data_IF_514073388666
#
_entry.id   IF_514073388666
#
_cell.length_a   1.000
_cell.length_b   1.000
_cell.length_c   1.000
_cell.angle_alpha   90.00
_cell.angle_beta   90.00
_cell.angle_gamma   90.00
#
_symmetry.space_group_name_H-M   'P 1'
#
loop_
_entity.id
_entity.type
_entity.pdbx_description
1 polymer ?
#
# COMPACT_ATOMS: atom_id res chain seq x y z
N UNK A 1 -21.96 -65.58 -7.39
CA UNK A 1 -20.96 -64.65 -7.04
C UNK A 1 -21.17 -63.33 -8.33
N UNK A 2 -22.09 -63.02 -8.79
CA UNK A 2 -22.10 -61.47 -9.41
C UNK A 2 -22.64 -60.45 -8.17
N UNK A 3 -23.32 -60.89 -7.22
CA UNK A 3 -24.00 -59.88 -6.17
C UNK A 3 -22.76 -59.43 -5.29
N UNK A 4 -21.75 -60.86 -4.60
CA UNK A 4 -20.61 -60.36 -4.01
C UNK A 4 -19.79 -59.34 -4.86
N UNK A 5 -19.52 -59.92 -5.95
CA UNK A 5 -18.21 -59.23 -6.96
C UNK A 5 -19.36 -57.17 -7.08
N UNK A 6 -20.39 -57.28 -6.93
CA UNK A 6 -21.30 -55.48 -7.34
C UNK A 6 -20.47 -55.22 -5.86
N UNK A 7 -20.67 -56.05 -4.48
CA UNK A 7 -20.75 -55.41 -3.54
C UNK A 7 -19.52 -54.58 -2.99
N UNK A 8 -18.35 -56.01 -3.67
CA UNK A 8 -16.56 -55.39 -3.38
C UNK A 8 -16.77 -54.22 -3.99
N UNK A 9 -17.18 -54.33 -5.27
CA UNK A 9 -16.91 -53.01 -6.28
C UNK A 9 -17.49 -51.73 -5.66
N UNK A 10 -18.51 -51.72 -5.00
CA UNK A 10 -19.24 -50.57 -4.13
C UNK A 10 -19.01 -49.94 -3.16
N UNK A 11 -18.08 -51.27 -2.36
CA UNK A 11 -16.86 -51.40 -0.62
C UNK A 11 -15.72 -50.15 -1.73
N UNK A 12 -15.17 -51.03 -2.67
CA UNK A 12 -13.88 -50.11 -3.10
C UNK A 12 -13.76 -48.34 -3.85
N UNK A 13 -15.21 -48.14 -4.44
CA UNK A 13 -16.07 -47.07 -5.24
C UNK A 13 -15.90 -45.82 -3.59
N UNK A 14 -16.72 -46.61 -2.52
CA UNK A 14 -17.07 -45.26 -1.52
C UNK A 14 -15.32 -45.40 -0.87
N UNK A 15 -14.47 -46.13 -0.55
CA UNK A 15 -13.00 -46.13 -0.16
C UNK A 15 -12.47 -44.97 -1.33
N UNK A 16 -12.76 -45.28 -2.23
CA UNK A 16 -11.43 -43.88 -3.46
C UNK A 16 -12.31 -43.00 -3.45
N UNK A 17 -14.06 -42.42 -2.89
CA UNK A 17 -13.96 -41.15 -2.83
C UNK A 17 -14.01 -40.77 -0.87
N UNK A 18 -13.45 -41.62 -0.31
CA UNK A 18 -13.21 -41.08 1.23
C UNK A 18 -12.13 -40.88 1.21
N UNK A 19 -11.01 -41.33 0.11
CA UNK A 19 -9.46 -40.53 0.47
C UNK A 19 -9.77 -38.93 0.34
N UNK A 20 -9.92 -38.55 1.60
CA UNK A 20 -9.14 -36.66 1.68
C UNK A 20 -8.74 -36.35 0.97
N UNK A 21 -8.66 -35.48 -0.51
CA UNK A 21 -7.54 -35.01 -1.15
C UNK A 21 -6.96 -33.73 -0.37
N UNK A 22 -5.52 -34.83 0.32
CA UNK A 22 -4.85 -33.69 0.29
C UNK A 22 -4.27 -32.98 -0.73
N UNK A 23 -5.30 -32.03 -0.37
CA UNK A 23 -4.39 -30.83 -1.64
C UNK A 23 -2.83 -30.54 -0.42
N UNK A 24 -2.03 -30.82 -1.44
CA UNK A 24 -0.85 -30.25 -1.18
C UNK A 24 -1.09 -28.68 -1.33
N UNK A 25 -1.47 -27.80 -0.24
CA UNK A 25 -1.47 -26.73 -0.57
C UNK A 25 0.56 -26.40 -0.66
N UNK A 26 0.79 -25.88 -1.76
CA UNK A 26 1.71 -25.47 -2.28
C UNK A 26 1.93 -24.47 -1.14
N UNK A 27 3.53 -24.51 -0.46
CA UNK A 27 3.76 -23.75 0.67
C UNK A 27 3.65 -22.31 0.14
N UNK A 28 2.67 -21.63 0.29
CA UNK A 28 2.29 -20.33 0.03
C UNK A 28 3.10 -19.59 0.44
N UNK A 29 4.35 -18.60 -0.46
CA UNK A 29 5.36 -17.99 0.41
C UNK A 29 4.49 -16.89 1.23
N UNK A 30 5.53 -15.86 1.61
CA UNK A 30 5.12 -15.26 2.53
C UNK A 30 4.77 -14.15 1.67
N UNK A 31 4.27 -12.77 2.37
CA UNK A 31 4.14 -11.70 1.46
C UNK A 31 4.80 -10.34 2.30
N UNK A 32 5.70 -9.90 2.03
CA UNK A 32 6.31 -8.11 2.38
C UNK A 32 5.78 -7.12 1.37
N UNK A 33 5.15 -6.34 2.51
CA UNK A 33 4.70 -4.72 1.31
C UNK A 33 5.28 -3.98 2.38
N UNK A 34 6.53 -2.94 1.38
CA UNK A 34 7.14 -2.04 1.69
C UNK A 34 6.57 -0.60 1.26
N UNK A 35 5.92 0.38 2.16
CA UNK A 35 5.52 1.19 1.63
C UNK A 35 7.29 2.33 1.91
N UNK A 36 7.01 3.36 0.78
CA UNK A 36 8.20 4.55 0.71
C UNK A 36 7.22 5.28 0.00
N UNK A 37 6.62 5.82 1.09
CA UNK A 37 5.30 7.44 1.21
C UNK A 37 6.30 8.27 0.25
N UNK A 38 5.72 9.12 -0.23
CA UNK A 38 6.53 10.39 -1.34
C UNK A 38 7.86 9.79 -1.85
N UNK A 39 7.47 8.59 -2.71
CA UNK A 39 8.60 8.29 -3.53
C UNK A 39 7.97 8.27 -5.25
N UNK A 40 9.16 8.46 -6.07
CA UNK A 40 8.60 8.04 -7.57
C UNK A 40 9.44 7.41 -7.93
N UNK A 41 9.49 6.62 -9.53
CA UNK A 41 9.93 5.98 -10.25
C UNK A 41 11.50 6.25 -9.89
N UNK A 42 12.14 7.45 -10.56
CA UNK A 42 13.26 8.69 -10.47
C UNK A 42 13.98 8.31 -8.75
N UNK A 43 12.88 8.47 -7.96
CA UNK A 43 13.64 8.19 -6.68
C UNK A 43 14.06 7.37 -6.03
N UNK A 44 13.04 6.11 -6.53
CA UNK A 44 13.47 4.55 -6.23
C UNK A 44 14.72 4.27 -6.64
N UNK A 45 15.24 4.38 -7.89
CA UNK A 45 16.04 3.78 -8.70
C UNK A 45 17.42 5.03 -8.21
N UNK A 46 17.68 5.84 -7.24
CA UNK A 46 18.40 6.50 -6.80
C UNK A 46 18.62 5.59 -5.03
N UNK A 47 17.97 4.56 -5.13
CA UNK A 47 18.27 3.62 -3.72
C UNK A 47 19.30 2.11 -4.84
N UNK A 48 20.40 2.30 -4.10
CA UNK A 48 21.47 1.17 -5.11
C UNK A 48 20.97 -0.31 -5.10
N UNK A 49 20.41 -0.55 -3.84
CA UNK A 49 19.96 -2.02 -3.74
C UNK A 49 18.74 -2.49 -4.93
N UNK A 50 18.18 -1.25 -4.54
CA UNK A 50 16.56 -1.63 -5.25
C UNK A 50 17.21 -1.33 -6.52
N UNK A 51 17.77 -0.61 -7.00
CA UNK A 51 18.66 -0.20 -8.54
C UNK A 51 18.82 -1.79 -9.18
N UNK A 52 19.71 -2.24 -8.31
CA UNK A 52 20.58 -3.77 -8.30
C UNK A 52 19.76 -4.46 -8.47
N UNK A 53 18.79 -4.78 -7.84
CA UNK A 53 17.89 -6.04 -7.62
C UNK A 53 16.62 -5.60 -9.14
N UNK A 54 16.29 -4.37 -9.38
CA UNK A 54 15.34 -3.85 -10.67
C UNK A 54 16.20 -4.21 -11.93
N UNK A 55 17.18 -4.50 -11.88
CA UNK A 55 18.47 -4.67 -12.90
C UNK A 55 17.97 -5.91 -13.32
N UNK A 56 18.00 -7.02 -12.24
CA UNK A 56 17.89 -8.65 -12.22
C UNK A 56 16.41 -9.05 -12.46
N UNK A 57 15.47 -8.15 -11.41
CA UNK A 57 14.18 -9.37 -11.40
C UNK A 57 13.62 -7.80 -10.97
N UNK A 58 12.16 -8.35 -11.28
CA UNK A 58 11.10 -7.43 -10.72
C UNK A 58 9.64 -6.82 -11.38
N UNK A 59 8.85 -6.82 -11.16
CA UNK A 59 7.67 -6.03 -12.00
C UNK A 59 6.90 -4.93 -11.79
N UNK A 60 7.27 -4.18 -12.22
CA UNK A 60 7.31 -2.30 -12.00
C UNK A 60 5.46 -2.01 -13.06
N UNK A 61 4.96 -0.91 -12.22
CA UNK A 61 3.55 -0.37 -12.62
C UNK A 61 4.07 1.15 -12.09
N UNK A 62 2.84 1.28 -12.69
CA UNK A 62 2.34 3.10 -12.03
C UNK A 62 0.76 2.70 -11.36
N UNK A 63 1.12 3.63 -10.23
CA UNK A 63 -0.20 2.94 -9.72
C UNK A 63 -1.22 4.05 -9.58
N UNK A 64 -2.57 4.08 -9.93
CA UNK A 64 -3.64 5.44 -9.61
C UNK A 64 -3.70 4.84 -7.93
N UNK A 65 -3.88 5.84 -7.21
CA UNK A 65 -3.82 6.33 -5.64
C UNK A 65 -5.30 6.78 -5.97
N UNK A 66 -6.15 6.69 -5.94
CA UNK A 66 -7.32 7.56 -5.67
C UNK A 66 -8.66 6.76 -4.81
N UNK A 67 -8.19 6.91 -3.52
CA UNK A 67 -10.04 6.54 -3.31
C UNK A 67 -11.51 7.27 -3.36
N UNK A 68 -12.04 7.20 -2.50
CA UNK A 68 -13.47 7.94 -2.80
C UNK A 68 -13.28 9.12 -2.31
N UNK A 69 -14.15 10.03 -3.06
CA UNK A 69 -14.54 11.17 -2.56
C UNK A 69 -13.05 12.42 -2.18
N UNK A 70 -11.61 11.97 -3.10
CA UNK A 70 -10.36 12.15 -2.81
C UNK A 70 -9.12 11.56 -2.85
N UNK A 71 -8.06 12.29 -2.65
CA UNK A 71 -7.06 11.65 -3.17
C UNK A 71 -5.89 12.05 -2.16
N UNK A 72 -5.40 11.01 -1.29
CA UNK A 72 -3.96 11.25 -0.55
C UNK A 72 -4.12 9.90 -0.10
N UNK A 73 -2.81 9.81 1.14
CA UNK A 73 -2.22 8.46 1.58
C UNK A 73 -2.74 7.70 2.01
N UNK A 74 -3.68 8.20 3.45
CA UNK A 74 -4.63 7.41 4.00
C UNK A 74 -5.68 6.51 2.97
N UNK A 75 -6.57 7.21 2.09
CA UNK A 75 -7.55 7.03 1.05
C UNK A 75 -6.92 5.76 0.55
N UNK A 76 -5.70 5.98 0.04
CA UNK A 76 -4.96 5.53 -0.82
C UNK A 76 -4.70 3.84 -0.08
N UNK A 77 -4.78 4.12 0.69
CA UNK A 77 -3.98 2.74 1.89
C UNK A 77 -5.26 1.61 2.19
N UNK A 78 -5.80 2.69 2.41
CA UNK A 78 -7.58 2.18 3.19
C UNK A 78 -7.84 1.47 1.61
N UNK A 79 -7.79 1.84 0.70
CA UNK A 79 -8.31 1.55 -0.65
C UNK A 79 -8.10 0.40 -0.83
N UNK A 80 -6.69 0.07 -0.53
CA UNK A 80 -5.59 -1.08 -1.02
C UNK A 80 -6.06 -2.02 -0.14
N UNK A 81 -6.30 -1.76 1.26
CA UNK A 81 -6.72 -2.90 2.05
C UNK A 81 -8.38 -3.43 2.06
N UNK A 82 -9.14 -2.25 1.50
CA UNK A 82 -10.47 -2.75 1.09
C UNK A 82 -10.70 -3.27 -0.40
N UNK A 83 -9.77 -3.30 -1.19
CA UNK A 83 -9.49 -3.88 -2.64
C UNK A 83 -11.02 -3.23 -3.25
N UNK A 84 -11.15 -1.86 -2.93
CA UNK A 84 -12.35 -1.39 -3.60
C UNK A 84 -12.22 -0.11 -3.12
N UNK A 85 -12.66 1.19 -3.55
CA UNK A 85 -12.44 2.52 -3.59
C UNK A 85 -12.97 3.02 -2.21
N UNK A 86 -12.23 3.29 -1.22
CA UNK A 86 -12.63 3.77 0.81
C UNK A 86 -13.01 5.11 0.56
N UNK A 87 -13.48 5.69 1.05
CA UNK A 87 -14.39 6.37 1.67
C UNK A 87 -13.16 6.74 3.26
N UNK A 88 -12.81 7.99 3.71
CA UNK A 88 -12.06 8.43 4.65
C UNK A 88 -12.60 9.81 4.83
N UNK A 89 -12.67 10.53 5.77
CA UNK A 89 -13.08 11.88 5.79
C UNK A 89 -11.87 12.71 5.74
N UNK A 90 -11.61 13.85 5.07
CA UNK A 90 -10.12 14.42 5.16
C UNK A 90 -9.41 14.52 6.21
N UNK A 91 -10.36 15.17 7.31
CA UNK A 91 -10.10 15.36 8.84
C UNK A 91 -10.22 14.15 9.66
N UNK A 92 -10.25 13.01 8.84
CA UNK A 92 -10.72 11.45 9.60
C UNK A 92 -9.32 11.52 10.62
N UNK A 93 -9.75 11.17 11.59
CA UNK A 93 -8.64 10.91 12.99
C UNK A 93 -8.85 9.39 12.95
N UNK A 94 -7.39 8.94 12.52
CA UNK A 94 -7.24 7.60 12.36
C UNK A 94 -5.86 7.50 13.55
N UNK A 95 -6.30 6.73 14.77
CA UNK A 95 -5.79 6.53 16.66
C UNK A 95 -4.88 4.72 16.41
N UNK A 96 -4.26 4.74 15.42
CA UNK A 96 -3.74 3.29 15.77
C UNK A 96 -2.32 3.25 16.96
N UNK A 97 -2.58 2.53 17.93
CA UNK A 97 -2.67 2.23 19.24
C UNK A 97 -1.92 0.97 19.37
N UNK A 98 -0.87 0.54 19.95
CA UNK A 98 -0.49 -0.79 20.73
C UNK A 98 -1.24 -0.83 22.29
N UNK A 99 -1.54 -2.01 22.16
CA UNK A 99 -2.40 -2.02 23.13
C UNK A 99 -1.50 -2.56 24.38
N UNK A 100 -1.71 -1.18 25.22
CA UNK A 100 -1.83 -1.27 26.50
C UNK A 100 -3.03 -1.46 27.04
N UNK A 101 -2.72 -1.67 28.70
CA UNK A 101 -4.13 -1.72 29.80
C UNK A 101 -5.19 -0.53 29.19
N UNK A 102 -4.91 0.48 29.36
CA UNK A 102 -5.28 1.67 28.91
C UNK A 102 -6.28 1.52 27.19
N UNK A 103 -5.38 1.42 26.45
CA UNK A 103 -5.93 1.27 25.16
C UNK A 103 -6.66 0.32 24.89
N UNK A 104 -6.35 -0.75 25.32
CA UNK A 104 -7.10 -1.93 25.18
C UNK A 104 -8.66 -1.94 25.62
N UNK A 105 -8.51 -0.84 27.09
CA UNK A 105 -9.67 -0.48 27.65
C UNK A 105 -10.68 -0.07 26.74
N UNK A 106 -9.97 1.50 26.22
CA UNK A 106 -10.33 2.29 25.82
C UNK A 106 -11.09 1.37 24.35
N UNK A 107 -10.44 0.61 23.57
CA UNK A 107 -10.77 -0.44 22.15
C UNK A 107 -12.07 -0.93 22.51
N UNK A 108 -11.84 -1.41 24.01
CA UNK A 108 -12.78 -2.70 23.53
C UNK A 108 -14.37 -1.94 24.15
N UNK A 109 -14.21 -0.82 25.16
CA UNK A 109 -15.61 -0.29 25.45
C UNK A 109 -16.07 0.30 24.46
N UNK A 110 -15.19 1.00 23.05
CA UNK A 110 -15.98 1.70 21.77
C UNK A 110 -16.68 0.75 21.09
N UNK A 111 -15.89 -0.31 20.91
CA UNK A 111 -16.13 -1.62 19.77
C UNK A 111 -16.40 -2.77 20.16
N UNK A 112 -16.49 -2.99 21.30
CA UNK A 112 -17.50 -4.56 21.73
C UNK A 112 -16.40 -5.58 21.70
N UNK A 113 -15.65 -5.33 20.76
CA UNK A 113 -14.45 -6.39 20.54
C UNK A 113 -12.84 -6.41 21.83
N UNK A 114 -12.44 -7.59 21.01
CA UNK A 114 -11.67 -8.26 22.26
C UNK A 114 -10.41 -7.23 21.39
N UNK A 115 -9.51 -6.47 21.80
CA UNK A 115 -8.50 -6.04 21.12
C UNK A 115 -7.14 -7.00 20.87
N UNK A 116 -6.59 -6.51 20.12
CA UNK A 116 -5.10 -7.56 19.11
C UNK A 116 -3.97 -6.22 19.46
N UNK A 117 -2.79 -6.82 18.80
CA UNK A 117 -1.57 -5.79 19.52
C UNK A 117 -1.74 -4.65 18.58
N UNK A 118 -2.07 -3.94 18.27
CA UNK A 118 -2.55 -2.96 17.07
C UNK A 118 -3.70 -2.42 17.25
N UNK A 119 -4.63 -1.63 17.07
CA UNK A 119 -5.75 -1.50 17.39
C UNK A 119 -6.06 0.35 17.10
N UNK A 120 -7.23 0.74 16.05
CA UNK A 120 -7.87 1.69 15.79
C UNK A 120 -8.94 2.10 17.05
N UNK A 121 -8.56 3.00 18.23
CA UNK A 121 -9.35 3.64 18.86
C UNK A 121 -10.57 4.58 18.25
N UNK A 122 -10.15 4.67 17.18
CA UNK A 122 -11.25 5.49 15.87
C UNK A 122 -12.22 4.98 14.96
N UNK A 123 -11.62 3.23 15.21
CA UNK A 123 -12.46 2.63 13.84
C UNK A 123 -13.62 3.20 13.37
N UNK A 124 -15.09 3.06 14.57
CA UNK A 124 -15.79 3.31 14.34
C UNK A 124 -16.46 4.66 13.42
N UNK A 125 -15.48 6.00 13.78
CA UNK A 125 -15.82 7.13 12.75
C UNK A 125 -15.28 6.88 11.45
N UNK A 126 -14.11 6.04 10.87
CA UNK A 126 -13.85 5.65 10.32
C UNK A 126 -14.67 4.38 9.28
N UNK A 127 -15.33 3.89 9.81
CA UNK A 127 -16.39 2.93 9.50
C UNK A 127 -17.70 3.85 9.12
N UNK A 128 -18.46 4.03 10.00
CA UNK A 128 -19.68 5.22 9.33
C UNK A 128 -19.56 5.51 8.93
N UNK A 129 -18.26 6.80 8.99
CA UNK A 129 -17.84 7.71 7.55
C UNK A 129 -18.12 6.97 6.18
N UNK A 130 -17.50 5.95 5.79
CA UNK A 130 -17.46 4.98 4.85
C UNK A 130 -18.48 4.22 4.53
N UNK A 131 -19.44 3.93 5.30
CA UNK A 131 -20.92 3.90 5.38
C UNK A 131 -21.69 4.59 4.75
N UNK A 132 -22.04 5.54 5.07
CA UNK A 132 -22.64 6.82 5.47
C UNK A 132 -22.12 7.92 4.52
N UNK A 133 -21.12 8.07 3.75
CA UNK A 133 -20.43 8.50 2.88
C UNK A 133 -20.07 8.39 1.42
N UNK A 134 -19.79 6.88 1.86
CA UNK A 134 -19.11 6.36 0.51
C UNK A 134 -20.05 5.99 -1.05
N UNK A 135 -19.06 6.00 -1.93
CA UNK A 135 -19.78 5.76 -2.91
C UNK A 135 -19.89 5.05 -3.67
N UNK A 136 -18.97 3.80 -3.56
CA UNK A 136 -18.58 2.47 -4.22
C UNK A 136 -18.67 1.19 -2.80
N UNK A 137 -18.95 1.50 -1.91
CA UNK A 137 -20.05 -0.01 -0.90
C UNK A 137 -18.55 -0.35 -0.41
N UNK A 138 -17.28 0.20 -0.50
CA UNK A 138 -16.29 -1.03 -0.21
C UNK A 138 -16.34 -1.09 1.34
N UNK A 139 -16.02 -2.52 1.80
CA UNK A 139 -15.66 -2.53 3.08
C UNK A 139 -13.91 -2.49 3.96
N UNK A 140 -14.21 -1.46 4.74
CA UNK A 140 -12.76 -1.24 5.38
C UNK A 140 -12.20 -2.72 6.05
N UNK A 141 -10.89 -2.87 5.54
CA UNK A 141 -10.01 -4.04 6.57
C UNK A 141 -10.39 -5.29 5.82
N UNK A 142 -10.84 -5.36 4.54
CA UNK A 142 -11.42 -6.66 3.72
C UNK A 142 -10.05 -7.53 3.94
N UNK A 143 -8.91 -6.99 2.98
CA UNK A 143 -7.80 -7.36 3.52
C UNK A 143 -7.67 -8.46 4.37
N UNK A 144 -7.26 -7.66 5.54
CA UNK A 144 -6.47 -8.37 6.91
C UNK A 144 -7.42 -8.95 7.72
N UNK A 145 -9.04 -9.13 6.94
CA UNK A 145 -10.20 -9.58 7.74
C UNK A 145 -10.15 -11.21 6.76
N UNK A 146 -9.79 -11.42 5.50
CA UNK A 146 -9.81 -12.53 4.69
C UNK A 146 -8.31 -12.99 4.80
N UNK A 147 -7.62 -12.78 4.77
CA UNK A 147 -6.56 -13.26 5.86
C UNK A 147 -6.35 -14.35 7.27
N UNK A 148 -6.92 -13.05 8.15
CA UNK A 148 -7.18 -13.53 9.55
C UNK A 148 -8.11 -14.82 9.68
N UNK A 149 -9.33 -14.61 8.34
CA UNK A 149 -10.34 -15.80 8.41
C UNK A 149 -10.16 -17.07 7.79
N UNK A 150 -8.41 -17.03 7.57
CA UNK A 150 -8.22 -17.93 7.07
C UNK A 150 -7.08 -18.31 7.82
N UNK A 151 -6.77 -18.08 9.01
CA UNK A 151 -5.27 -18.32 9.85
C UNK A 151 -3.79 -17.76 9.29
N UNK A 152 -4.30 -16.93 8.21
CA UNK A 152 -3.14 -16.30 7.67
C UNK A 152 -2.92 -14.66 9.14
N UNK A 153 -1.46 -15.12 9.43
CA UNK A 153 -0.80 -13.85 10.55
C UNK A 153 -0.44 -12.85 10.05
N UNK A 154 -0.97 -11.38 10.27
CA UNK A 154 -0.73 -10.42 10.08
C UNK A 154 -0.18 -9.67 10.65
N UNK A 155 1.01 -8.82 10.31
CA UNK A 155 1.92 -8.00 11.18
C UNK A 155 1.95 -6.74 10.56
N UNK A 156 2.44 -5.33 11.24
CA UNK A 156 2.71 -4.23 10.71
C UNK A 156 4.00 -3.77 12.03
N UNK A 157 4.89 -2.81 10.81
CA UNK A 157 6.21 -2.40 11.18
C UNK A 157 5.94 -1.20 10.81
N UNK A 158 6.59 0.23 11.85
CA UNK A 158 7.09 1.31 11.25
C UNK A 158 6.34 2.08 11.02
N UNK A 159 6.38 3.66 11.51
CA UNK A 159 5.44 4.79 11.08
C UNK A 159 6.11 5.92 10.54
N UNK A 160 5.47 6.72 9.80
CA UNK A 160 5.68 8.25 9.49
C UNK A 160 5.27 9.35 10.49
N UNK A 161 5.61 9.41 11.56
CA UNK A 161 5.33 10.10 12.49
C UNK A 161 6.47 11.10 12.26
N UNK A 162 6.00 12.31 12.95
CA UNK A 162 6.58 13.70 12.49
C UNK A 162 6.27 14.46 14.21
N UNK A 163 7.85 15.09 14.55
CA UNK A 163 7.46 16.09 15.52
C UNK A 163 7.68 17.88 15.28
N UNK A 164 6.01 18.14 15.36
CA UNK A 164 5.64 19.51 14.78
C UNK A 164 5.87 20.49 16.18
N UNK A 165 6.07 21.55 16.48
CA UNK A 165 6.42 22.28 17.33
C UNK A 165 6.41 21.83 18.85
N UNK A 166 7.71 20.67 18.69
CA UNK A 166 7.87 19.74 19.66
C UNK A 166 6.64 18.53 20.35
N UNK A 167 5.61 18.69 19.49
CA UNK A 167 4.40 17.57 19.37
C UNK A 167 4.55 16.60 18.75
N UNK A 168 4.58 15.01 19.11
CA UNK A 168 4.39 14.05 18.20
C UNK A 168 3.14 14.35 17.30
N UNK A 169 2.88 13.93 16.10
CA UNK A 169 2.42 14.07 15.12
C UNK A 169 2.44 12.70 14.69
N UNK A 170 1.48 11.45 15.00
CA UNK A 170 1.16 10.76 14.57
C UNK A 170 0.91 9.76 13.27
N UNK A 171 1.63 9.24 11.99
CA UNK A 171 1.27 9.09 11.11
C UNK A 171 1.35 7.38 10.90
N UNK A 172 0.42 6.90 11.61
CA UNK A 172 0.85 5.36 11.42
C UNK A 172 -0.41 4.53 10.72
N UNK A 173 -1.09 5.40 9.52
CA UNK A 173 -1.39 5.54 8.06
C UNK A 173 -1.12 3.48 7.44
N UNK A 174 0.18 2.65 7.70
CA UNK A 174 0.09 1.75 6.99
C UNK A 174 -0.36 1.14 7.79
N UNK A 175 -1.17 1.11 8.59
CA UNK A 175 -2.57 0.23 9.59
C UNK A 175 -3.61 -0.56 8.40
N UNK A 176 -3.84 0.74 8.11
CA UNK A 176 -4.91 0.60 6.93
C UNK A 176 -5.26 -0.51 5.91
N UNK A 177 -3.87 -0.57 5.21
CA UNK A 177 -3.80 -1.77 4.58
C UNK A 177 -4.03 -3.08 4.76
N UNK A 178 -3.90 -3.01 6.45
CA UNK A 178 -3.33 -4.23 7.13
C UNK A 178 -4.72 -4.95 7.88
N UNK A 179 -4.99 -3.76 8.31
CA UNK A 179 -6.25 -3.80 9.35
C UNK A 179 -7.34 -4.85 9.12
N UNK A 180 -7.89 -5.77 10.06
CA UNK A 180 -9.09 -6.44 9.85
C UNK A 180 -10.65 -5.20 9.89
N UNK A 181 -11.52 -6.14 9.49
CA UNK A 181 -13.07 -4.95 9.61
C UNK A 181 -13.38 -4.07 10.95
N UNK A 182 -12.50 -4.56 11.87
CA UNK A 182 -12.27 -3.52 13.10
C UNK A 182 -11.52 -3.11 13.69
N UNK A 183 -10.55 -2.72 12.41
CA UNK A 183 -9.20 -1.67 12.90
C UNK A 183 -8.53 -2.26 13.77
N UNK A 184 -7.90 -3.56 13.59
CA UNK A 184 -6.99 -4.13 14.24
C UNK A 184 -5.70 -5.01 13.64
N UNK A 185 -4.68 -4.94 13.92
CA UNK A 185 -3.44 -6.03 13.30
C UNK A 185 -3.12 -6.72 14.48
N UNK A 186 -2.91 -8.08 14.48
CA UNK A 186 -2.51 -9.14 14.91
C UNK A 186 -1.07 -9.07 15.65
N UNK A 187 0.21 -8.57 15.14
CA UNK A 187 1.61 -8.11 15.50
C UNK A 187 2.39 -7.33 14.90
N UNK A 188 2.77 -7.08 15.36
CA UNK A 188 3.84 -5.44 14.54
C UNK A 188 4.11 -4.89 15.85
N UNK A 189 4.73 -3.59 15.74
CA UNK A 189 5.39 -2.41 16.28
C UNK A 189 5.05 -1.09 15.64
N UNK A 190 4.28 -0.40 16.17
CA UNK A 190 4.20 1.18 15.64
C UNK A 190 4.39 2.36 16.18
N UNK A 191 5.69 2.02 17.35
CA UNK A 191 5.28 3.10 18.02
C UNK A 191 6.87 3.40 18.63
N UNK A 192 7.83 2.59 18.87
CA UNK A 192 9.17 2.55 19.32
C UNK A 192 9.61 1.98 18.38
N UNK A 193 9.82 2.71 17.48
CA UNK A 193 10.60 2.78 15.96
C UNK A 193 11.56 3.94 15.34
N UNK A 194 11.41 4.85 16.28
CA UNK A 194 12.00 5.69 15.86
C UNK A 194 13.42 6.34 17.12
N UNK A 195 14.22 7.17 16.16
CA UNK A 195 15.30 7.42 17.15
C UNK A 195 15.46 8.78 16.77
N UNK A 196 16.15 9.56 17.89
CA UNK A 196 16.23 10.93 17.63
C UNK A 196 17.36 11.44 16.83
N UNK A 197 17.44 12.11 15.65
CA UNK A 197 18.57 12.49 14.61
C UNK A 197 18.23 13.73 14.26
N UNK A 198 18.92 14.62 15.42
CA UNK A 198 19.17 16.41 14.77
C UNK A 198 19.04 16.58 13.33
N UNK A 199 20.02 16.05 12.65
CA UNK A 199 20.91 16.05 11.20
C UNK A 199 19.56 15.51 10.30
N UNK A 200 18.42 14.79 10.67
CA UNK A 200 17.19 14.76 9.63
C UNK A 200 15.97 15.54 10.01
N UNK A 201 15.08 14.91 9.23
CA UNK A 201 13.69 15.63 8.64
C UNK A 201 12.73 15.92 10.86
N UNK A 202 12.34 16.90 11.02
CA UNK A 202 11.81 16.86 11.94
C UNK A 202 12.54 16.27 13.60
N UNK A 203 13.75 16.13 13.34
CA UNK A 203 15.26 15.79 14.29
C UNK A 203 14.90 14.27 14.64
N UNK A 204 14.03 13.32 13.69
CA UNK A 204 14.01 12.29 14.03
C UNK A 204 14.12 11.25 12.77
N UNK A 205 14.51 10.01 12.67
CA UNK A 205 14.34 9.22 11.48
C UNK A 205 14.08 7.72 12.33
N UNK A 206 13.83 6.57 11.47
CA UNK A 206 13.77 5.55 11.47
C UNK A 206 14.87 4.94 12.08
N UNK A 207 15.10 3.80 13.44
CA UNK A 207 16.01 2.81 13.55
C UNK A 207 16.27 2.05 12.72
N UNK A 208 16.59 1.99 11.52
CA UNK A 208 16.90 1.12 10.53
C UNK A 208 17.64 -0.46 11.23
N UNK A 209 18.75 0.01 12.11
CA UNK A 209 19.13 -1.66 12.84
C UNK A 209 17.86 -2.62 13.50
N UNK A 210 16.86 -1.42 14.20
CA UNK A 210 16.01 -2.13 14.93
C UNK A 210 15.09 -2.27 13.92
N UNK A 211 14.26 -1.59 13.00
CA UNK A 211 13.56 -2.34 11.53
C UNK A 211 13.80 -3.44 11.12
N UNK A 212 15.47 -3.23 10.79
CA UNK A 212 15.82 -4.65 10.05
C UNK A 212 15.62 -6.34 11.24
N UNK A 213 16.30 -5.83 12.50
CA UNK A 213 15.33 -6.64 13.09
C UNK A 213 14.49 -7.03 13.71
N UNK A 214 13.59 -6.30 13.58
CA UNK A 214 12.01 -6.73 13.98
C UNK A 214 11.50 -6.96 12.81
N UNK A 215 11.35 -6.75 11.27
CA UNK A 215 11.32 -7.05 9.93
C UNK A 215 11.77 -8.78 10.05
N UNK A 216 13.10 -9.49 10.33
CA UNK A 216 13.49 -10.10 10.34
C UNK A 216 12.59 -11.18 11.56
N UNK A 217 11.86 -10.73 12.64
CA UNK A 217 11.32 -11.98 13.64
C UNK A 217 10.14 -11.66 13.09
N UNK A 218 9.18 -10.45 12.74
CA UNK A 218 7.54 -10.96 12.39
C UNK A 218 7.66 -11.57 11.09
N UNK A 219 8.76 -11.59 10.17
CA UNK A 219 8.82 -12.21 8.99
C UNK A 219 8.86 -13.84 9.23
N UNK A 220 9.68 -14.45 10.29
CA UNK A 220 9.75 -15.46 10.96
C UNK A 220 8.57 -16.01 11.28
N UNK A 221 7.53 -14.96 11.89
CA UNK A 221 6.03 -15.08 12.60
C UNK A 221 5.08 -15.20 12.38
N UNK A 222 5.40 -14.45 11.05
CA UNK A 222 4.01 -13.76 10.47
C UNK A 222 3.78 -14.55 8.96
N UNK A 223 2.81 -14.13 8.21
CA UNK A 223 2.48 -14.35 6.46
C UNK A 223 2.60 -13.67 5.93
N UNK A 224 1.91 -12.05 6.31
CA UNK A 224 1.97 -11.24 5.93
C UNK A 224 2.58 -10.25 6.91
N UNK A 225 3.80 -9.33 5.64
CA UNK A 225 4.03 -8.20 6.88
C UNK A 225 3.93 -6.72 6.07
N UNK A 226 3.13 -5.66 6.57
CA UNK A 226 3.47 -4.59 5.87
C UNK A 226 4.27 -3.50 6.88
N UNK A 227 5.34 -2.69 6.22
CA UNK A 227 6.42 -1.85 6.86
C UNK A 227 6.46 -0.74 6.03
N UNK A 228 6.31 0.68 6.70
CA UNK A 228 6.24 1.91 6.64
C UNK A 228 7.99 2.26 6.59
N UNK A 229 8.43 2.66 5.78
CA UNK A 229 9.72 3.44 5.97
C UNK A 229 9.59 5.08 5.61
N UNK A 230 8.98 5.39 6.88
CA UNK A 230 8.48 6.70 7.05
C UNK A 230 9.29 7.99 6.82
N UNK A 231 11.01 7.81 7.05
CA UNK A 231 11.73 9.02 6.57
C UNK A 231 11.65 9.47 4.89
N UNK A 232 11.11 8.68 3.75
CA UNK A 232 11.11 9.52 2.90
C UNK A 232 9.68 10.58 2.67
N UNK A 233 8.61 9.93 3.88
CA UNK A 233 7.55 10.61 3.86
C UNK A 233 8.14 12.14 4.42
N UNK A 234 8.99 12.06 5.88
CA UNK A 234 9.32 13.15 6.41
C UNK A 234 9.92 13.53 5.58
N UNK A 235 11.03 13.35 5.08
CA UNK A 235 11.87 14.29 3.93
C UNK A 235 10.63 15.03 3.04
N UNK A 236 9.87 14.63 2.33
CA UNK A 236 8.91 15.30 1.68
C UNK A 236 7.75 16.58 2.48
N UNK A 237 7.62 16.24 3.26
CA UNK A 237 7.19 17.04 4.17
C UNK A 237 8.19 18.37 4.88
N UNK A 238 9.14 17.95 4.74
CA UNK A 238 9.96 18.78 5.48
C UNK A 238 11.01 19.48 4.20
N UNK A 239 10.69 19.41 3.03
CA UNK A 239 11.40 19.70 2.26
C UNK A 239 11.67 21.62 2.25
N UNK A 240 10.03 21.64 2.48
CA UNK A 240 10.25 23.45 2.36
C UNK A 240 10.79 24.00 3.51
N UNK A 241 11.60 23.95 3.84
CA UNK A 241 12.26 24.16 5.11
C UNK A 241 14.30 24.16 5.18
N UNK A 242 13.99 23.23 3.32
CA UNK A 242 15.28 22.90 3.36
C UNK A 242 16.14 23.71 1.68
N UNK A 243 17.31 23.89 2.21
CA UNK A 243 18.27 24.11 0.37
C UNK A 243 18.32 23.34 0.05
N UNK A 244 18.28 23.11 -1.26
CA UNK A 244 18.58 22.26 -2.08
C UNK A 244 20.18 21.07 -1.85
N UNK A 245 21.19 21.65 -1.16
CA UNK A 245 22.35 21.21 -0.84
C UNK A 245 22.32 20.35 0.26
N UNK A 246 21.03 20.82 1.02
CA UNK A 246 20.93 20.30 2.77
C UNK A 246 19.78 18.98 2.36
N UNK A 247 18.77 19.25 1.51
CA UNK A 247 18.08 18.36 0.50
C UNK A 247 18.81 16.99 0.31
N UNK A 248 19.68 17.49 -0.68
CA UNK A 248 20.35 16.56 -1.22
C UNK A 248 21.46 15.45 -0.54
N UNK A 249 21.22 16.07 0.41
CA UNK A 249 22.48 15.61 1.33
C UNK A 249 22.13 15.09 2.57
N UNK A 250 20.54 15.23 2.70
CA UNK A 250 19.63 13.80 3.80
C UNK A 250 19.11 12.88 3.29
N UNK A 251 18.70 13.76 1.48
CA UNK A 251 17.88 12.39 0.53
C UNK A 251 19.11 11.24 0.63
N UNK A 252 20.06 11.99 0.38
CA UNK A 252 21.23 10.66 0.07
C UNK A 252 21.71 9.83 1.54
N UNK A 253 21.34 10.61 2.47
CA UNK A 253 21.67 9.34 3.72
C UNK A 253 20.50 8.91 3.87
N UNK A 254 19.29 8.86 3.49
CA UNK A 254 17.66 8.28 3.81
C UNK A 254 17.92 7.26 2.79
N UNK A 255 18.03 7.81 1.57
CA UNK A 255 18.56 6.28 0.33
C UNK A 255 19.42 5.53 0.74
N UNK A 256 20.45 6.07 1.29
CA UNK A 256 21.41 4.82 2.09
C UNK A 256 21.14 3.70 2.86
N UNK A 257 20.21 4.19 3.99
CA UNK A 257 19.82 3.35 4.71
C UNK A 257 18.71 2.54 4.72
N UNK A 258 17.80 3.13 3.52
CA UNK A 258 16.70 2.32 2.59
C UNK A 258 17.75 0.91 2.38
N UNK A 259 18.78 1.15 1.86
CA UNK A 259 19.18 0.64 0.17
C UNK A 259 19.54 -0.50 1.53
N UNK A 260 20.16 -0.40 2.73
CA UNK A 260 21.14 -1.48 3.43
C UNK A 260 19.51 -2.42 4.10
N UNK A 261 18.67 -1.36 4.41
CA UNK A 261 17.72 -2.27 4.43
C UNK A 261 16.64 -3.33 3.89
N UNK A 262 16.79 -2.88 2.31
CA UNK A 262 16.08 -3.27 1.32
C UNK A 262 17.08 -4.55 1.02
N UNK A 263 18.77 -4.68 1.04
CA UNK A 263 19.57 -5.51 0.98
C UNK A 263 19.15 -6.61 2.17
N UNK A 264 19.05 -6.41 3.21
CA UNK A 264 18.81 -7.37 4.46
C UNK A 264 17.31 -7.72 3.97
N UNK A 265 16.42 -7.27 3.51
CA UNK A 265 15.04 -8.01 3.03
C UNK A 265 15.34 -8.99 1.96
N UNK A 266 15.76 -8.68 0.82
CA UNK A 266 16.41 -9.57 -0.36
C UNK A 266 16.84 -10.77 0.26
N UNK A 267 17.81 -10.35 0.93
CA UNK A 267 18.67 -11.82 1.31
C UNK A 267 18.16 -12.71 2.44
N UNK A 268 16.88 -12.56 3.05
CA UNK A 268 16.03 -12.59 3.91
C UNK A 268 14.88 -13.57 3.72
N UNK A 269 14.58 -12.93 2.18
CA UNK A 269 13.44 -14.02 0.97
C UNK A 269 13.80 -14.86 0.86
N UNK A 270 12.98 -16.39 0.91
CA UNK A 270 12.27 -17.44 0.05
C UNK A 270 12.19 -16.68 -1.42
N UNK A 271 12.48 -17.70 -2.34
CA UNK A 271 12.18 -18.25 -3.90
C UNK A 271 10.50 -17.89 -4.04
N UNK A 272 9.49 -18.33 -3.14
CA UNK A 272 8.01 -18.44 -3.24
C UNK A 272 7.83 -16.81 -2.34
N UNK A 273 8.47 -16.01 -1.80
CA UNK A 273 8.33 -15.21 -0.87
C UNK A 273 8.05 -14.12 -1.96
N UNK A 274 6.92 -13.19 -1.97
CA UNK A 274 6.57 -12.18 -2.62
C UNK A 274 6.82 -10.46 -1.71
N UNK A 275 7.80 -9.91 -2.65
CA UNK A 275 8.15 -8.27 -1.93
C UNK A 275 7.57 -7.33 -2.97
N UNK A 276 6.33 -6.81 -2.18
CA UNK A 276 5.60 -5.52 -2.99
C UNK A 276 6.71 -4.15 -2.39
N UNK A 277 7.17 -3.09 -2.82
CA UNK A 277 7.61 -1.90 -2.61
C UNK A 277 6.77 -0.96 -3.30
N UNK A 278 5.97 -0.03 -2.72
CA UNK A 278 5.23 0.56 -2.86
C UNK A 278 4.97 2.28 -2.41
N UNK A 279 4.96 3.51 -3.38
CA UNK A 279 4.36 4.27 -2.77
C UNK A 279 2.73 4.52 -2.68
N UNK A 280 2.43 4.71 -1.36
CA UNK A 280 0.89 4.92 -0.88
C UNK A 280 0.48 6.20 -1.56
N UNK A 281 1.72 7.34 -1.61
CA UNK A 281 1.16 8.58 -2.72
C UNK A 281 2.55 9.38 -3.50
N UNK A 282 2.43 10.36 -4.10
CA UNK A 282 3.86 10.51 -4.98
C UNK A 282 4.01 11.83 -4.13
N UNK A 283 5.20 12.33 -4.43
CA UNK A 283 5.86 13.92 -3.62
C UNK A 283 5.34 14.74 -3.82
N UNK A 284 4.84 15.58 -2.58
CA UNK A 284 4.15 17.23 -3.13
C UNK A 284 4.55 17.90 -4.30
N UNK A 285 5.58 17.69 -4.68
CA UNK A 285 6.04 18.30 -6.22
C UNK A 285 5.96 17.58 -7.45
N UNK A 286 5.49 16.23 -7.56
CA UNK A 286 5.31 15.21 -8.38
C UNK A 286 3.65 15.33 -8.76
N UNK A 287 3.26 15.68 -7.46
CA UNK A 287 1.61 15.48 -7.51
C UNK A 287 1.74 17.05 -7.77
N UNK A 288 1.95 18.12 -7.70
CA UNK A 288 2.12 19.73 -8.15
C UNK A 288 2.05 19.93 -9.94
N UNK A 289 3.14 18.77 -10.13
CA UNK A 289 3.04 19.03 -11.29
C UNK A 289 2.49 17.87 -12.40
N UNK A 290 1.37 17.51 -12.39
CA UNK A 290 0.39 16.37 -12.28
C UNK A 290 0.92 15.12 -12.43
N UNK A 291 2.08 14.92 -12.25
CA UNK A 291 2.34 13.18 -12.05
C UNK A 291 2.07 12.42 -10.92
N UNK A 292 1.02 12.08 -11.55
CA UNK A 292 -0.32 11.60 -10.13
C UNK A 292 0.03 10.63 -9.91
N UNK A 293 0.53 9.29 -10.33
CA UNK A 293 0.79 8.08 -10.28
C UNK A 293 1.70 7.43 -9.44
N UNK A 294 1.58 7.16 -8.31
CA UNK A 294 2.70 6.56 -7.85
C UNK A 294 3.34 5.28 -8.10
N UNK A 295 4.58 4.96 -8.01
CA UNK A 295 5.34 3.46 -8.16
C UNK A 295 4.76 2.63 -7.06
N UNK A 296 4.64 1.69 -8.11
CA UNK A 296 4.85 0.32 -7.45
C UNK A 296 5.34 -1.11 -8.06
N UNK A 297 6.39 -1.75 -7.32
CA UNK A 297 7.18 -2.74 -7.85
C UNK A 297 6.88 -4.55 -6.75
N UNK A 298 6.83 -5.39 -7.69
CA UNK A 298 6.62 -6.83 -7.34
C UNK A 298 7.25 -7.32 -8.15
N UNK A 299 8.25 -8.31 -6.51
CA UNK A 299 9.77 -8.79 -7.20
C UNK A 299 8.70 -10.36 -6.64
N UNK A 300 8.70 -11.15 -7.63
CA UNK A 300 8.53 -12.58 -7.70
C UNK A 300 9.11 -13.61 -8.48
N UNK A 301 9.77 -14.21 -8.05
CA UNK A 301 10.97 -15.12 -8.74
C UNK A 301 11.76 -14.49 -9.48
N UNK A 302 12.32 -14.63 -10.29
CA UNK A 302 13.93 -14.40 -11.42
C UNK A 302 13.32 -13.04 -12.65
N UNK A 303 11.92 -12.94 -12.88
CA UNK A 303 11.73 -12.18 -14.51
C UNK A 303 11.41 -10.60 -13.76
N UNK A 304 11.57 -9.97 -15.02
CA UNK A 304 11.38 -8.48 -15.12
C UNK A 304 10.28 -8.28 -15.71
N UNK A 305 9.78 -7.05 -15.83
CA UNK A 305 8.76 -6.34 -16.82
C UNK A 305 7.93 -5.51 -15.79
N UNK A 306 6.73 -5.58 -16.84
CA UNK A 306 5.52 -4.48 -15.94
C UNK A 306 4.28 -5.34 -15.96
N UNK A 307 3.74 -4.46 -14.82
CA UNK A 307 2.12 -4.75 -14.03
C UNK A 307 1.57 -4.19 -15.01
N UNK A 308 0.51 -5.49 -14.89
CA UNK A 308 -0.57 -4.89 -15.53
C UNK A 308 -2.08 -5.36 -15.05
N UNK A 309 -3.30 -4.57 -15.33
CA UNK A 309 -4.35 -5.37 -14.18
C UNK A 309 -5.53 -5.09 -15.30
N UNK A 310 -6.06 -5.80 -15.49
CA UNK A 310 -8.23 -5.89 -15.98
C UNK A 310 -8.91 -4.74 -15.33
N UNK A 311 -8.55 -4.10 -14.44
CA UNK A 311 -8.74 -2.62 -13.63
C UNK A 311 -8.86 -1.81 -14.61
N UNK A 312 -7.89 -1.37 -14.90
CA UNK A 312 -7.20 0.11 -15.98
C UNK A 312 -7.14 -0.51 -17.34
N UNK A 313 -6.74 -1.84 -17.83
CA UNK A 313 -6.56 -2.39 -19.39
C UNK A 313 -5.19 -1.68 -19.93
N UNK A 314 -4.65 -1.60 -18.94
CA UNK A 314 -2.86 -0.94 -19.48
C UNK A 314 -1.69 -1.46 -18.57
N UNK A 315 -1.00 -1.71 -19.55
CA UNK A 315 0.80 -2.07 -19.34
C UNK A 315 0.74 -1.14 -18.58
N UNK A 316 1.60 -1.51 -17.47
CA UNK A 316 2.34 -0.88 -16.77
C UNK A 316 1.31 0.51 -15.81
N UNK A 317 0.14 0.22 -15.82
CA UNK A 317 -0.90 1.43 -15.20
C UNK A 317 -2.00 0.30 -14.26
N UNK A 318 -1.68 0.24 -13.13
CA UNK A 318 -2.45 0.05 -12.23
C UNK A 318 -3.05 0.46 -11.31
N UNK A 319 -3.79 -0.02 -10.43
CA UNK A 319 -4.88 0.83 -9.22
C UNK A 319 -4.76 0.24 -7.85
N UNK A 320 -4.29 0.85 -6.86
CA UNK A 320 -4.30 0.88 -5.49
C UNK A 320 -5.10 0.06 -5.04
N UNK A 321 -6.54 -0.60 -5.62
CA UNK A 321 -7.68 -1.54 -4.80
C UNK A 321 -6.83 -2.68 -5.68
N UNK A 322 -6.39 -2.78 -6.69
CA UNK A 322 -5.64 -3.99 -7.00
C UNK A 322 -4.56 -5.00 -6.16
N UNK A 323 -4.15 -3.94 -5.18
CA UNK A 323 -2.65 -4.59 -4.47
C UNK A 323 -3.47 -5.62 -3.45
N UNK A 324 -4.81 -4.96 -2.82
CA UNK A 324 -5.53 -6.33 -1.47
C UNK A 324 -5.75 -7.73 -2.34
N UNK A 325 -6.07 -7.13 -3.67
CA UNK A 325 -6.67 -8.61 -4.27
C UNK A 325 -5.39 -9.28 -4.80
N UNK A 326 -4.49 -8.46 -5.19
CA UNK A 326 -3.48 -9.33 -5.62
C UNK A 326 -2.84 -9.87 -4.53
N UNK A 327 -2.26 -9.05 -3.31
CA UNK A 327 -1.91 -10.05 -2.18
C UNK A 327 -3.13 -11.37 -1.60
N UNK A 328 -4.17 -11.34 -1.65
CA UNK A 328 -5.19 -12.26 -1.36
C UNK A 328 -4.88 -13.28 -2.60
N UNK A 329 -4.80 -13.46 -4.00
CA UNK A 329 -4.29 -13.89 -4.66
C UNK A 329 -2.59 -14.82 -4.59
N UNK A 330 -1.87 -14.49 -4.15
CA UNK A 330 -0.56 -14.77 -3.63
C UNK A 330 -0.59 -15.92 -2.39
N UNK A 331 -1.61 -15.44 -1.71
CA UNK A 331 -2.18 -17.02 -0.76
C UNK A 331 -3.30 -17.84 -1.12
N UNK A 332 -3.59 -17.81 -2.47
CA UNK A 332 -4.58 -18.67 -2.95
C UNK A 332 -5.86 -18.05 -2.66
N UNK A 333 -6.14 -17.02 -2.29
CA UNK A 333 -7.27 -16.43 -1.71
C UNK A 333 -8.10 -15.58 -2.55
N UNK A 334 -9.21 -15.52 -2.21
CA UNK A 334 -10.53 -14.38 -2.77
C UNK A 334 -11.49 -14.17 -2.32
N UNK A 335 -11.51 -12.73 -2.10
CA UNK A 335 -12.49 -11.98 -1.42
C UNK A 335 -13.88 -11.23 -2.40
N UNK A 336 -14.93 -12.00 -2.81
CA UNK A 336 -16.17 -11.26 -3.70
C UNK A 336 -16.24 -10.01 -3.49
N UNK A 337 -16.23 -9.13 -1.97
CA UNK A 337 -16.74 -7.82 -1.89
C UNK A 337 -15.13 -6.93 -2.85
N UNK A 338 -13.99 -7.29 -2.32
CA UNK A 338 -13.05 -6.36 -3.10
C UNK A 338 -13.51 -6.47 -5.00
N UNK A 339 -13.60 -5.33 -5.46
CA UNK A 339 -13.56 -5.15 -7.16
C UNK A 339 -12.19 -4.90 -7.86
N UNK A 340 -11.38 -4.73 -6.98
CA UNK A 340 -9.81 -4.73 -7.62
C UNK A 340 -9.76 -6.35 -8.45
N UNK A 341 -8.24 -6.44 -9.26
CA UNK A 341 -7.88 -7.27 -9.48
C UNK A 341 -6.35 -7.92 -9.11
N UNK A 342 -6.40 -9.01 -9.65
CA UNK A 342 -5.17 -9.38 -9.03
C UNK A 342 -3.98 -8.94 -10.42
N UNK A 343 -2.75 -8.95 -10.40
CA UNK A 343 -1.70 -8.79 -11.59
C UNK A 343 -1.60 -9.56 -12.22
N UNK A 344 -1.46 -9.01 -14.06
CA UNK A 344 -0.90 -9.74 -14.84
C UNK A 344 0.48 -9.39 -14.80
N UNK A 345 1.65 -10.31 -15.32
CA UNK A 345 3.31 -10.00 -15.15
C UNK A 345 3.15 -10.06 -16.61
N UNK A 346 3.67 -8.91 -16.89
CA UNK A 346 4.43 -8.81 -18.19
C UNK A 346 5.41 -8.88 -18.62
N UNK A 347 6.14 -9.84 -19.20
CA UNK A 347 7.82 -9.85 -19.81
C UNK A 347 8.12 -8.22 -20.29
N UNK A 348 8.72 -7.29 -19.86
CA UNK A 348 9.18 -6.14 -21.08
C UNK A 348 11.27 -5.67 -20.35
N UNK A 349 11.83 -5.45 -21.00
CA UNK A 349 13.02 -5.15 -20.70
C UNK A 349 13.06 -3.79 -20.42
N UNK A 350 12.51 -2.85 -21.50
CA UNK A 350 12.74 -1.67 -21.03
C UNK A 350 11.53 -0.87 -19.96
N UNK A 351 10.84 -1.36 -19.14
CA UNK A 351 9.92 -1.30 -17.90
C UNK A 351 10.58 0.31 -17.36
N UNK A 352 11.58 0.59 -16.85
CA UNK A 352 11.40 1.94 -16.41
C UNK A 352 11.18 2.98 -17.67
N UNK A 353 11.63 2.96 -18.11
CA UNK A 353 11.93 4.16 -19.88
C UNK A 353 10.42 4.39 -19.82
N UNK A 354 9.99 3.04 -20.31
CA UNK A 354 8.54 2.83 -20.75
C UNK A 354 7.71 3.46 -19.92
N UNK A 355 7.68 3.34 -18.36
CA UNK A 355 7.10 3.74 -17.26
C UNK A 355 7.47 5.51 -16.93
N UNK A 356 8.31 5.59 -17.03
CA UNK A 356 8.66 7.13 -16.92
C UNK A 356 8.29 7.81 -18.41
N UNK A 357 8.22 7.92 -19.73
CA UNK A 357 7.44 7.98 -20.82
C UNK A 357 6.19 8.37 -20.70
N UNK A 358 5.24 7.03 -19.88
CA UNK A 358 4.08 6.70 -19.95
C UNK A 358 3.46 8.40 -18.89
N UNK A 359 4.02 8.45 -17.41
CA UNK A 359 4.29 9.23 -16.66
C UNK A 359 3.96 10.47 -16.91
N UNK A 360 4.93 10.58 -17.46
CA UNK A 360 5.03 12.20 -18.50
C UNK A 360 4.53 12.80 -19.43
N UNK A 361 3.68 11.76 -20.46
CA UNK A 361 2.43 11.99 -21.40
C UNK A 361 1.44 12.40 -20.77
N UNK A 362 1.34 11.34 -19.24
CA UNK A 362 -0.32 11.69 -19.03
C UNK A 362 -0.34 12.99 -18.07
N UNK A 363 1.34 13.14 -17.49
CA UNK A 363 0.68 14.82 -16.93
C UNK A 363 0.94 16.21 -18.34
N UNK A 364 1.28 15.97 -18.78
CA UNK A 364 1.82 16.88 -20.10
C UNK A 364 0.01 17.02 -20.90
N UNK A 365 -1.00 15.69 -21.13
CA UNK A 365 -2.13 15.80 -21.01
C UNK A 365 -3.06 16.47 -19.86
N UNK A 366 -2.62 16.03 -18.86
CA UNK A 366 -3.34 16.64 -18.09
C UNK A 366 -3.03 18.39 -17.79
N UNK A 367 -2.02 18.86 -18.54
CA UNK A 367 -1.49 20.41 -17.98
C UNK A 367 -2.24 20.67 -19.67
N UNK A 368 -1.99 20.44 -21.12
CA UNK A 368 -3.16 20.61 -22.04
C UNK A 368 -5.09 20.97 -21.70
N UNK A 369 -5.00 20.11 -21.23
CA UNK A 369 -6.47 19.95 -20.72
C UNK A 369 -6.80 20.88 -19.86
N UNK A 370 -5.97 21.66 -18.98
CA UNK A 370 -6.17 22.65 -17.73
C UNK A 370 -6.10 23.76 -18.82
N UNK A 371 -5.26 24.11 -19.86
CA UNK A 371 -4.61 25.25 -20.34
C UNK A 371 -6.32 25.56 -21.18
N UNK A 372 -6.55 24.48 -21.67
CA UNK A 372 -7.72 24.54 -22.84
C UNK A 372 -9.07 24.65 -21.70
N UNK A 373 -9.06 24.61 -20.68
CA UNK A 373 -10.41 24.82 -19.66
C UNK A 373 -10.45 25.85 -19.24
N UNK A 374 -9.04 26.46 -18.74
CA UNK A 374 -8.89 27.67 -18.73
C UNK A 374 -9.30 29.02 -20.20
N UNK A 375 -8.62 28.57 -21.30
CA UNK A 375 -9.23 29.20 -22.44
C UNK A 375 -10.42 29.23 -22.88
N UNK A 376 -11.58 28.32 -22.36
CA UNK A 376 -12.72 28.41 -22.60
C UNK A 376 -13.66 29.09 -21.86
N UNK A 377 -13.10 29.17 -20.34
CA UNK A 377 -13.47 30.29 -19.62
C UNK A 377 -13.09 31.43 -19.84
N UNK A 378 -12.46 31.58 -20.17
CA UNK A 378 -11.56 33.07 -20.13
C UNK A 378 -12.90 34.01 -22.30
N UNK A 379 -13.03 32.64 -22.64
CA UNK A 379 -14.21 33.08 -23.79
C UNK A 379 -15.33 33.54 -23.72
N UNK A 380 -15.56 32.13 -22.63
CA UNK A 380 -16.85 32.52 -22.21
C UNK A 380 -17.40 34.17 -21.20
N UNK A 381 -16.24 34.44 -20.41
CA UNK A 381 -16.33 35.41 -19.49
C UNK A 381 -15.95 36.58 -20.82
N UNK A 382 -15.44 36.60 -21.72
CA UNK A 382 -15.44 37.45 -22.82
C UNK A 382 -16.75 37.69 -23.83
N UNK A 383 -17.26 36.69 -23.90
CA UNK A 383 -18.62 36.56 -24.88
C UNK A 383 -19.71 36.78 -23.84
N UNK A 384 -19.51 36.64 -22.43
CA UNK A 384 -20.39 37.22 -21.03
C UNK A 384 -20.51 38.71 -21.14
N UNK A 385 -19.19 39.51 -21.11
CA UNK A 385 -18.99 40.57 -21.06
C UNK A 385 -19.48 41.59 -22.58
N UNK A 386 -19.24 41.00 -23.67
CA UNK A 386 -19.78 41.41 -25.10
C UNK A 386 -21.34 41.36 -24.96
N UNK A 387 -22.28 40.59 -24.48
CA UNK A 387 -23.32 40.11 -24.74
C UNK A 387 -24.61 41.13 -23.54
N UNK A 388 -23.51 41.28 -22.51
CA UNK A 388 -24.02 42.21 -20.82
C UNK A 388 -23.75 43.61 -21.14
N UNK A 389 -23.13 44.38 -22.12
CA UNK A 389 -23.29 45.62 -23.11
C UNK A 389 -24.63 46.20 -23.89
N UNK A 390 -25.55 44.82 -23.93
CA UNK A 390 -26.37 45.47 -24.88
C UNK A 390 -27.44 45.13 -24.81
N UNK A 391 -28.05 44.70 -23.10
CA UNK A 391 -28.78 45.48 -22.04
C UNK A 391 -28.91 46.51 -21.26
N UNK A 392 -28.96 47.16 -21.57
CA UNK A 392 -29.18 48.86 -20.79
C UNK A 392 -29.72 49.69 -22.16
#
# INVERSE_FOLDING_TARGET
>A
MKKKLVSVLFAVMVLIVSIPKYSFAAESGKVIFINMNRTTIKSMQDIPSLKAELEKRGYMGLMNIRGDKGTDDKRSLASMGAGGRANLASDSYINFKEATKENATIYKSSTGKTPKKINDLSINQSLNENEANGQYGSTLGSLGQTLSDNNFKVAVLGNSDTVENGELKENRNICLIAMDNYGRVADGNIEDINIEDDTMPFGIRADYDKLTKETKSLYENNDALFVDLGDTYRLDQYKGFLNEHTYSKMKKTIHNNISKYLESVFNMVGDNDVVYIASSFPSKLAYKNKERLSPIIKFKGNEKGLLSSSTTRRDGIVANIDVGVDILNEFGLENKSMVGRAYSLIQKDDNVDFLSYELEKMATISNKINSCKYFCRSCICILGYRYGSYII
#
